data_IF_697095280388
#
_entry.id   IF_697095280388
#
_cell.length_a   1.000
_cell.length_b   1.000
_cell.length_c   1.000
_cell.angle_alpha   90.00
_cell.angle_beta   90.00
_cell.angle_gamma   90.00
#
_symmetry.space_group_name_H-M   'P 1'
#
loop_
_entity.id
_entity.type
_entity.pdbx_description
1 polymer ?
#
# COMPACT_ATOMS: atom_id res chain seq x y z
N UNK A 1 7.79 18.47 -14.13
CA UNK A 1 7.85 19.15 -12.85
C UNK A 1 7.01 20.21 -13.00
N UNK A 2 6.57 20.89 -12.14
CA UNK A 2 6.34 22.38 -11.92
C UNK A 2 7.80 23.08 -11.60
N UNK A 3 8.17 24.38 -11.49
CA UNK A 3 9.39 25.12 -10.65
C UNK A 3 9.52 24.40 -9.56
N UNK A 4 7.87 24.44 -8.32
CA UNK A 4 7.41 24.43 -7.37
C UNK A 4 8.15 22.56 -6.66
N UNK A 5 8.82 21.57 -7.77
CA UNK A 5 8.86 20.73 -7.35
C UNK A 5 10.33 20.04 -7.70
N UNK A 6 11.28 21.25 -7.85
CA UNK A 6 12.18 21.03 -7.95
C UNK A 6 13.32 21.10 -6.14
N UNK A 7 13.31 20.15 -5.60
CA UNK A 7 13.87 20.29 -4.14
C UNK A 7 15.63 20.80 -4.28
N UNK A 8 16.10 20.90 -3.48
CA UNK A 8 17.49 21.66 -3.36
C UNK A 8 18.46 20.72 -4.25
N UNK A 9 18.16 19.18 -3.83
CA UNK A 9 19.00 18.27 -4.93
C UNK A 9 19.51 18.67 -6.18
N UNK A 10 18.11 19.09 -7.35
CA UNK A 10 17.91 18.79 -8.17
C UNK A 10 18.67 20.10 -9.04
N UNK A 11 18.99 21.82 -8.26
CA UNK A 11 19.65 22.70 -8.40
C UNK A 11 21.13 22.33 -8.72
N UNK A 12 21.46 21.21 -7.57
CA UNK A 12 23.22 20.77 -7.52
C UNK A 12 23.08 19.97 -9.09
N UNK A 13 22.58 18.97 -9.20
CA UNK A 13 22.38 18.34 -10.45
C UNK A 13 22.58 19.02 -11.59
N UNK A 14 21.77 20.17 -11.67
CA UNK A 14 21.56 20.74 -12.82
C UNK A 14 22.80 21.65 -12.93
N UNK A 15 23.71 21.96 -12.16
CA UNK A 15 25.16 22.68 -11.92
C UNK A 15 26.19 21.75 -12.35
N UNK A 16 25.80 20.39 -11.85
CA UNK A 16 27.11 19.54 -12.17
C UNK A 16 27.15 18.68 -13.27
N UNK A 17 25.85 18.30 -13.78
CA UNK A 17 25.61 17.56 -15.35
C UNK A 17 24.19 17.68 -15.44
N UNK A 18 24.44 19.21 -16.39
CA UNK A 18 22.99 19.32 -17.35
C UNK A 18 22.50 18.44 -18.12
N UNK A 19 23.45 17.36 -18.31
CA UNK A 19 22.96 16.35 -19.33
C UNK A 19 21.75 14.89 -18.80
N UNK A 20 22.33 14.95 -17.27
CA UNK A 20 21.65 13.81 -16.25
C UNK A 20 20.81 14.44 -16.34
N UNK A 21 20.58 16.09 -15.64
CA UNK A 21 19.60 16.66 -15.22
C UNK A 21 18.30 16.59 -16.45
N UNK A 22 18.92 17.09 -17.65
CA UNK A 22 17.91 16.75 -18.64
C UNK A 22 16.95 15.75 -19.30
N UNK A 23 17.91 14.55 -19.07
CA UNK A 23 17.08 13.17 -19.51
C UNK A 23 16.61 12.74 -17.79
N UNK A 24 16.61 12.63 -17.08
CA UNK A 24 15.77 12.72 -15.85
C UNK A 24 14.71 13.27 -16.18
N UNK A 25 14.38 14.73 -16.18
CA UNK A 25 13.09 15.50 -16.30
C UNK A 25 12.75 14.91 -17.89
N UNK A 26 13.40 14.68 -18.90
CA UNK A 26 12.87 13.85 -20.12
C UNK A 26 12.21 12.58 -19.55
N UNK A 27 12.94 11.92 -19.16
CA UNK A 27 11.80 10.68 -18.35
C UNK A 27 10.67 10.85 -17.49
N UNK A 28 10.84 11.24 -16.49
CA UNK A 28 9.55 11.48 -15.47
C UNK A 28 8.89 12.21 -16.19
N UNK A 29 9.04 12.75 -17.33
CA UNK A 29 8.12 13.94 -18.03
C UNK A 29 6.93 12.66 -18.65
N UNK A 30 7.50 11.64 -19.03
CA UNK A 30 7.08 10.51 -20.06
C UNK A 30 5.11 10.42 -19.46
N UNK A 31 5.11 9.93 -18.24
CA UNK A 31 3.73 9.88 -17.92
C UNK A 31 2.91 10.93 -18.11
N UNK A 32 3.52 12.39 -17.58
CA UNK A 32 2.89 13.67 -17.82
C UNK A 32 2.03 13.78 -19.69
N UNK A 33 3.13 13.48 -20.55
CA UNK A 33 2.83 14.01 -21.61
C UNK A 33 1.57 12.53 -22.27
N UNK A 34 1.53 11.83 -22.10
CA UNK A 34 0.96 10.29 -22.34
C UNK A 34 -0.97 10.45 -21.86
N UNK A 35 -1.02 10.72 -20.66
CA UNK A 35 -2.14 11.54 -20.23
C UNK A 35 -3.25 10.99 -19.97
N UNK A 36 -3.04 9.24 -19.39
CA UNK A 36 -3.53 8.49 -18.98
C UNK A 36 -3.54 8.41 -17.61
N UNK A 37 -2.76 9.08 -16.39
CA UNK A 37 -3.84 9.65 -15.68
C UNK A 37 -3.72 11.12 -15.22
N UNK A 38 -5.24 11.45 -14.34
CA UNK A 38 -4.59 12.69 -13.83
C UNK A 38 -3.69 13.46 -13.15
N UNK A 39 -3.08 14.35 -13.08
CA UNK A 39 -2.08 15.40 -12.67
C UNK A 39 -2.02 14.64 -10.54
N UNK A 40 -3.31 14.85 -10.53
CA UNK A 40 -4.14 14.01 -8.81
C UNK A 40 -2.94 12.53 -8.47
N UNK A 41 -3.53 12.00 -9.37
CA UNK A 41 -3.67 10.28 -9.56
C UNK A 41 -1.90 10.46 -9.63
N UNK A 42 -1.48 10.86 -10.45
CA UNK A 42 -0.26 11.09 -10.84
C UNK A 42 0.92 11.11 -9.47
N UNK A 43 0.25 12.53 -8.63
CA UNK A 43 0.79 12.93 -7.45
C UNK A 43 0.98 11.59 -6.46
N UNK A 44 -0.72 11.36 -6.33
CA UNK A 44 -0.87 10.12 -5.30
C UNK A 44 0.00 9.09 -5.29
N UNK A 45 0.52 8.59 -6.67
CA UNK A 45 0.99 7.29 -6.70
C UNK A 45 2.76 8.04 -6.58
N UNK A 46 3.17 9.00 -6.58
CA UNK A 46 4.11 9.07 -6.32
C UNK A 46 4.49 9.79 -4.43
N UNK A 47 3.12 10.14 -4.07
CA UNK A 47 3.48 10.13 -2.70
C UNK A 47 3.27 8.54 -1.94
N UNK A 48 2.29 7.40 -2.35
CA UNK A 48 2.63 6.03 -2.29
C UNK A 48 4.20 4.99 -2.18
N UNK A 49 4.95 5.95 -3.42
CA UNK A 49 6.32 5.25 -3.42
C UNK A 49 6.90 5.92 -2.68
N UNK A 50 6.76 7.33 -2.38
CA UNK A 50 8.04 8.04 -1.49
C UNK A 50 8.01 7.60 0.21
N UNK A 51 6.60 7.39 0.27
CA UNK A 51 6.15 7.29 1.81
C UNK A 51 6.30 5.48 2.09
N UNK A 52 6.11 4.62 1.57
CA UNK A 52 6.59 3.31 1.41
C UNK A 52 8.08 2.79 2.40
N UNK A 53 7.16 1.94 3.72
CA UNK A 53 8.71 1.73 4.52
C UNK A 53 10.11 1.26 3.62
N UNK A 54 9.82 0.69 2.77
CA UNK A 54 11.03 0.15 1.93
C UNK A 54 11.64 1.42 0.90
N UNK A 55 11.38 2.72 0.88
CA UNK A 55 12.02 3.93 0.39
C UNK A 55 11.90 5.24 1.60
N UNK A 56 10.97 5.42 1.99
CA UNK A 56 10.99 6.38 3.25
C UNK A 56 11.43 7.31 2.92
N UNK A 57 11.37 8.05 1.34
CA UNK A 57 11.89 10.00 0.99
C UNK A 57 11.49 10.72 1.36
N UNK A 58 11.46 11.15 2.36
CA UNK A 58 11.10 12.50 3.32
C UNK A 58 10.56 13.86 2.35
N UNK A 59 11.88 14.33 1.44
CA UNK A 59 11.81 15.06 0.48
C UNK A 59 10.51 14.63 -0.75
N UNK A 60 9.95 13.44 -1.20
CA UNK A 60 9.36 13.27 -1.95
C UNK A 60 7.93 12.96 -1.09
N UNK A 61 7.60 12.62 0.11
CA UNK A 61 6.29 12.62 0.76
C UNK A 61 6.34 13.84 0.51
N UNK A 62 7.29 15.15 1.36
CA UNK A 62 6.56 16.30 0.85
C UNK A 62 5.90 17.03 -0.52
N UNK A 63 7.00 16.82 -1.48
CA UNK A 63 6.50 16.99 -2.28
C UNK A 63 5.20 16.66 -3.18
N UNK A 64 5.03 15.42 -3.58
CA UNK A 64 4.21 14.70 -3.75
C UNK A 64 2.39 15.21 -2.75
N UNK A 65 2.74 14.62 -1.54
CA UNK A 65 2.22 16.32 -0.52
C UNK A 65 1.44 17.32 -1.31
N UNK A 66 2.12 18.31 -1.25
CA UNK A 66 1.60 19.49 -1.66
C UNK A 66 1.41 19.67 -3.35
N UNK A 67 1.45 18.88 -4.14
CA UNK A 67 1.23 18.46 -5.31
C UNK A 67 -0.04 17.94 -5.64
N UNK A 68 -0.73 16.76 -4.88
CA UNK A 68 -1.62 16.18 -4.51
C UNK A 68 -2.68 17.04 -4.28
N UNK A 69 -2.57 18.34 -3.11
CA UNK A 69 -3.30 19.15 -2.71
C UNK A 69 -3.61 20.20 -3.94
N UNK A 70 -2.36 20.54 -4.23
CA UNK A 70 -2.13 21.13 -5.22
C UNK A 70 -3.50 21.36 -6.57
N UNK A 71 -3.54 20.04 -6.89
CA UNK A 71 -4.42 19.11 -7.66
C UNK A 71 -5.54 19.28 -7.52
N UNK A 72 -6.24 19.32 -5.77
CA UNK A 72 -7.37 19.12 -5.64
C UNK A 72 -7.49 17.87 -4.82
N UNK A 73 -6.56 17.33 -4.06
CA UNK A 73 -6.79 15.87 -3.62
C UNK A 73 -6.77 16.53 -1.96
N UNK A 74 -8.06 15.44 -1.43
CA UNK A 74 -8.21 16.17 -0.10
C UNK A 74 -7.47 15.72 0.95
N UNK A 75 -7.22 15.56 2.40
CA UNK A 75 -6.24 15.51 3.25
C UNK A 75 -6.45 14.14 3.61
N UNK A 76 -8.10 13.21 3.58
CA UNK A 76 -8.60 12.21 3.46
C UNK A 76 -7.53 11.13 2.75
N UNK A 77 -8.06 12.22 1.35
CA UNK A 77 -7.34 11.25 0.32
C UNK A 77 -5.33 10.85 0.41
N UNK A 78 -4.96 11.86 0.94
CA UNK A 78 -3.33 11.77 1.33
C UNK A 78 -3.39 10.85 2.33
N UNK A 79 -4.42 11.11 3.44
CA UNK A 79 -3.88 10.10 4.62
C UNK A 79 -3.92 8.36 4.01
N UNK A 80 -5.06 8.40 3.09
CA UNK A 80 -5.49 7.10 3.11
C UNK A 80 -4.53 6.28 1.99
N UNK A 81 -3.26 7.34 1.11
CA UNK A 81 -2.37 6.62 0.38
C UNK A 81 -1.38 6.15 1.77
N UNK A 82 -1.09 7.02 2.55
CA UNK A 82 0.04 6.52 3.40
C UNK A 82 -0.39 5.06 4.41
N UNK A 83 -1.76 4.97 4.38
CA UNK A 83 -2.76 3.72 5.31
C UNK A 83 -2.20 2.79 4.52
N UNK A 84 -2.54 2.62 3.34
CA UNK A 84 -2.52 1.59 2.18
C UNK A 84 -1.34 1.16 1.54
N UNK A 85 -0.22 2.62 1.83
CA UNK A 85 1.28 1.90 1.92
C UNK A 85 2.17 1.77 2.69
N UNK A 86 1.32 1.73 4.16
CA UNK A 86 1.48 1.14 5.45
C UNK A 86 1.27 -0.90 5.58
N UNK A 87 0.64 -1.44 4.37
CA UNK A 87 0.50 -2.58 4.77
C UNK A 87 2.08 -3.32 3.80
N UNK A 88 2.70 -2.86 3.34
CA UNK A 88 3.62 -3.44 2.70
C UNK A 88 4.45 -4.59 3.59
N UNK A 89 4.51 -3.85 5.18
CA UNK A 89 4.99 -4.36 5.53
C UNK A 89 4.50 -6.59 6.39
N UNK A 90 3.55 -6.62 5.70
CA UNK A 90 2.81 -8.25 5.52
C UNK A 90 3.55 -9.12 4.98
N UNK A 91 4.52 -8.36 3.90
CA UNK A 91 5.15 -9.59 3.26
C UNK A 91 6.56 -10.05 4.19
N UNK A 92 6.28 -9.51 4.86
CA UNK A 92 7.40 -10.61 5.54
C UNK A 92 6.77 -11.73 6.24
N UNK A 93 5.41 -11.65 6.34
CA UNK A 93 4.82 -12.83 7.25
C UNK A 93 4.65 -13.25 6.29
N UNK A 94 4.35 -13.12 4.93
CA UNK A 94 3.82 -14.02 3.93
C UNK A 94 4.86 -14.50 2.62
N UNK A 95 5.96 -13.84 3.24
CA UNK A 95 7.34 -14.87 2.43
C UNK A 95 7.56 -15.74 3.97
N UNK A 96 8.08 -15.46 5.40
CA UNK A 96 8.60 -15.61 6.15
C UNK A 96 7.91 -16.94 6.97
N UNK A 97 6.47 -17.11 7.08
CA UNK A 97 5.45 -18.19 7.66
C UNK A 97 5.62 -19.60 6.69
N UNK A 98 5.62 -19.30 5.08
CA UNK A 98 5.89 -20.68 4.82
C UNK A 98 7.20 -21.13 4.97
N UNK A 99 8.12 -20.43 5.00
CA UNK A 99 9.23 -21.18 5.14
C UNK A 99 9.59 -21.22 6.41
N UNK A 100 8.93 -20.70 7.44
CA UNK A 100 8.77 -21.51 8.69
C UNK A 100 8.11 -22.59 9.53
N UNK A 101 6.74 -22.95 8.22
CA UNK A 101 6.12 -23.97 8.04
C UNK A 101 6.74 -25.43 7.54
N UNK A 102 7.66 -25.05 6.26
CA UNK A 102 8.60 -25.62 6.07
C UNK A 102 9.97 -26.40 6.89
N UNK A 103 10.13 -25.44 7.49
CA UNK A 103 11.17 -26.46 8.60
C UNK A 103 10.65 -26.94 9.04
N UNK A 104 9.45 -26.49 10.14
CA UNK A 104 8.52 -27.46 11.24
C UNK A 104 8.41 -28.93 10.52
N UNK A 105 7.67 -28.70 9.70
CA UNK A 105 7.78 -29.98 8.80
C UNK A 105 8.54 -30.98 8.50
N UNK A 106 10.06 -30.38 8.75
CA UNK A 106 11.15 -30.97 8.03
C UNK A 106 11.68 -31.26 9.93
N UNK A 107 11.61 -30.51 10.84
CA UNK A 107 11.98 -30.90 12.09
C UNK A 107 11.02 -32.03 12.92
N UNK A 108 10.20 -32.30 12.05
CA UNK A 108 8.33 -32.94 12.88
C UNK A 108 8.04 -32.46 13.85
N UNK A 109 7.88 -30.85 13.97
CA UNK A 109 6.97 -30.36 15.44
C UNK A 109 5.94 -29.47 14.29
N UNK A 110 5.22 -29.46 15.62
CA UNK A 110 3.72 -29.06 15.43
C UNK A 110 3.11 -29.47 14.21
N UNK A 111 3.27 -30.24 13.52
CA UNK A 111 2.81 -30.64 12.44
C UNK A 111 1.23 -31.14 13.05
N UNK A 112 0.50 -31.18 13.62
CA UNK A 112 -1.00 -30.70 14.15
C UNK A 112 -1.57 -29.62 13.74
N UNK A 113 -0.49 -28.44 14.52
CA UNK A 113 -1.29 -27.03 14.43
C UNK A 113 -0.85 -26.68 12.62
N UNK A 114 -0.02 -27.14 11.99
CA UNK A 114 0.01 -26.71 11.05
C UNK A 114 -0.98 -27.24 9.67
N UNK A 115 -1.29 -28.55 9.78
CA UNK A 115 -1.81 -29.70 8.82
C UNK A 115 -3.55 -29.41 9.51
N UNK A 116 -4.11 -29.20 10.98
CA UNK A 116 -5.24 -29.16 11.23
C UNK A 116 -6.17 -28.52 9.81
N UNK A 117 -7.40 -28.55 10.06
CA UNK A 117 -8.50 -27.94 9.48
C UNK A 117 -8.77 -26.71 10.41
N UNK A 118 -8.75 -25.43 9.83
CA UNK A 118 -9.80 -24.36 10.34
C UNK A 118 -10.72 -24.34 11.74
N UNK A 119 -10.69 -24.37 12.87
CA UNK A 119 -11.67 -24.16 13.56
C UNK A 119 -12.51 -22.94 13.15
N UNK A 120 -14.02 -22.86 14.16
CA UNK A 120 -14.84 -22.39 13.52
C UNK A 120 -14.50 -20.63 13.68
N UNK A 121 -13.76 -20.13 14.49
CA UNK A 121 -13.18 -18.67 14.63
C UNK A 121 -11.79 -18.26 13.20
N UNK A 122 -11.18 -19.25 12.52
CA UNK A 122 -10.55 -18.99 11.63
C UNK A 122 -11.10 -19.13 10.37
N UNK A 123 -12.11 -20.18 10.34
CA UNK A 123 -12.97 -19.83 9.05
C UNK A 123 -13.71 -18.86 9.05
N UNK A 124 -14.66 -18.25 10.37
CA UNK A 124 -14.94 -16.69 9.45
C UNK A 124 -14.29 -15.55 9.55
N UNK A 125 -12.56 -15.94 10.09
CA UNK A 125 -11.72 -15.01 9.72
C UNK A 125 -11.45 -14.74 8.19
N UNK A 126 -11.22 -15.98 7.40
CA UNK A 126 -10.73 -16.27 6.68
C UNK A 126 -12.43 -15.77 5.40
N UNK A 127 -13.75 -16.08 6.15
CA UNK A 127 -14.18 -15.49 5.18
C UNK A 127 -14.59 -14.09 5.12
N UNK A 128 -14.32 -13.32 6.28
CA UNK A 128 -14.49 -11.84 6.51
C UNK A 128 -13.20 -11.38 5.42
N UNK A 129 -12.13 -12.09 5.75
CA UNK A 129 -10.98 -11.35 4.58
C UNK A 129 -11.30 -11.53 2.89
N UNK A 130 -11.50 -12.55 2.70
CA UNK A 130 -12.43 -12.60 1.15
C UNK A 130 -13.16 -12.00 0.81
N UNK A 131 -14.62 -11.78 2.04
CA UNK A 131 -15.49 -10.26 1.41
C UNK A 131 -15.10 -9.13 1.60
N UNK A 132 -13.95 -8.82 2.43
CA UNK A 132 -13.29 -7.18 2.17
C UNK A 132 -12.23 -6.65 1.34
N UNK A 133 -11.64 -8.23 1.12
CA UNK A 133 -10.01 -7.98 -0.05
C UNK A 133 -10.54 -8.64 -1.31
N UNK A 134 -11.66 -9.09 -1.72
CA UNK A 134 -12.08 -9.56 -3.01
C UNK A 134 -11.17 -10.71 -3.58
N UNK A 135 -10.78 -11.44 -2.33
CA UNK A 135 -9.97 -12.53 -2.64
C UNK A 135 -9.11 -13.03 -1.26
N UNK A 136 -8.99 -14.82 -1.63
CA UNK A 136 -7.70 -16.07 -0.83
C UNK A 136 -6.92 -16.39 -1.10
N UNK A 137 -5.88 -16.91 -1.00
CA UNK A 137 -4.93 -17.48 -1.21
C UNK A 137 -4.10 -18.07 -0.01
N UNK A 138 -3.82 -19.30 -0.84
CA UNK A 138 -3.13 -20.22 0.64
C UNK A 138 -2.31 -20.28 0.99
N UNK A 139 -1.45 -18.76 0.54
CA UNK A 139 -0.65 -18.36 1.50
C UNK A 139 -0.88 -17.83 2.80
N UNK A 140 -2.12 -17.59 2.72
CA UNK A 140 -2.90 -17.11 4.48
C UNK A 140 -2.97 -17.88 5.39
N UNK A 141 -3.00 -19.43 4.75
CA UNK A 141 -3.99 -20.29 5.45
C UNK A 141 -2.92 -20.68 6.54
N UNK A 142 -1.47 -21.12 6.22
CA UNK A 142 -0.49 -21.09 7.00
C UNK A 142 -0.18 -19.55 8.25
N UNK A 143 -0.30 -19.13 8.01
CA UNK A 143 -0.65 -17.70 8.97
C UNK A 143 -1.78 -17.47 9.63
N UNK A 144 -2.91 -17.61 9.26
CA UNK A 144 -4.30 -17.85 10.05
C UNK A 144 -3.97 -19.22 11.09
N UNK A 145 -3.43 -20.12 10.46
CA UNK A 145 -3.04 -21.50 11.54
C UNK A 145 -2.45 -20.85 12.73
N UNK A 146 -1.17 -20.25 12.17
CA UNK A 146 -0.32 -20.32 13.02
C UNK A 146 -0.34 -19.02 14.41
N UNK A 147 -1.01 -18.29 13.98
CA UNK A 147 -0.97 -17.01 14.61
C UNK A 147 -2.42 -15.92 13.88
N UNK A 148 -3.79 -16.46 14.26
CA UNK A 148 -5.19 -16.05 14.26
C UNK A 148 -5.41 -14.07 14.49
N UNK A 149 -4.43 -14.08 16.09
CA UNK A 149 -4.77 -12.92 16.94
C UNK A 149 -4.20 -11.74 15.92
N UNK A 150 -2.86 -11.91 15.42
CA UNK A 150 -2.35 -11.48 14.63
C UNK A 150 -3.18 -11.23 13.39
N UNK A 151 -3.65 -12.39 12.37
CA UNK A 151 -4.07 -12.52 10.99
C UNK A 151 -5.59 -11.29 11.63
N UNK A 152 -6.11 -11.37 12.58
CA UNK A 152 -7.12 -10.58 12.67
C UNK A 152 -7.04 -9.28 12.83
N UNK A 153 -6.06 -9.20 14.05
CA UNK A 153 -5.25 -7.59 13.77
C UNK A 153 -4.90 -7.19 13.02
N UNK A 154 -4.54 -7.81 11.48
CA UNK A 154 -3.57 -7.50 10.18
C UNK A 154 -5.11 -7.08 9.56
N UNK A 155 -6.00 -7.78 9.46
CA UNK A 155 -7.37 -8.06 8.62
C UNK A 155 -8.04 -6.40 9.43
N UNK A 156 -8.09 -6.09 10.37
CA UNK A 156 -8.77 -4.82 10.62
C UNK A 156 -7.89 -3.93 10.19
N UNK A 157 -6.64 -3.79 10.25
CA UNK A 157 -5.63 -2.24 10.15
C UNK A 157 -5.99 -2.24 8.73
N UNK A 158 -5.51 -3.30 7.79
CA UNK A 158 -5.05 -3.42 6.55
C UNK A 158 -7.35 -3.14 5.82
N UNK A 159 -8.14 -3.08 6.57
CA UNK A 159 -9.67 -2.88 6.37
C UNK A 159 -9.81 -1.97 6.51
N UNK A 160 -9.37 -0.98 7.84
CA UNK A 160 -9.38 0.06 7.64
C UNK A 160 -9.59 1.51 6.50
N UNK A 161 -8.60 1.23 5.53
CA UNK A 161 -8.88 2.51 4.33
C UNK A 161 -10.26 1.86 3.71
N UNK A 162 -10.76 0.77 3.62
CA UNK A 162 -12.14 0.43 2.89
C UNK A 162 -13.16 0.98 3.37
N UNK A 163 -12.97 1.31 4.76
CA UNK A 163 -14.64 1.04 5.90
C UNK A 163 -14.48 2.70 6.12
N UNK A 164 -13.95 3.45 6.57
CA UNK A 164 -13.48 4.84 7.09
C UNK A 164 -14.38 5.39 6.23
N UNK A 165 -15.65 6.00 6.75
CA UNK A 165 -16.59 6.89 6.49
C UNK A 165 -16.07 8.70 6.42
N UNK A 166 -15.26 8.84 5.33
CA UNK A 166 -14.81 10.00 5.03
C UNK A 166 -15.81 11.31 3.99
N UNK A 167 -16.95 10.43 3.47
CA UNK A 167 -18.04 11.50 2.56
C UNK A 167 -18.76 12.53 3.73
N UNK A 168 -19.24 13.39 2.81
CA UNK A 168 -20.09 14.59 3.23
C UNK A 168 -21.81 14.06 2.92
N UNK A 169 -22.74 13.28 4.06
CA UNK A 169 -23.77 13.08 3.47
C UNK A 169 -24.42 11.18 4.21
N UNK A 170 -25.11 10.96 3.68
CA UNK A 170 -26.03 9.79 4.08
C UNK A 170 -25.27 8.69 3.13
N UNK A 171 -24.09 8.72 2.11
CA UNK A 171 -23.77 7.70 1.52
C UNK A 171 -23.03 6.69 2.16
N UNK A 172 -22.77 5.32 1.82
CA UNK A 172 -22.10 4.11 2.66
C UNK A 172 -20.75 4.51 2.64
N UNK A 173 -20.37 4.12 4.00
CA UNK A 173 -18.71 4.29 4.25
C UNK A 173 -18.21 3.89 3.05
N UNK A 174 -17.06 4.52 2.79
CA UNK A 174 -16.53 4.15 1.15
C UNK A 174 -15.00 5.08 1.60
N UNK A 175 -13.80 4.66 1.50
CA UNK A 175 -12.56 5.42 2.09
C UNK A 175 -12.60 6.29 0.88
N UNK A 176 -11.68 7.28 1.16
CA UNK A 176 -11.60 8.41 0.28
C UNK A 176 -10.84 8.17 -1.48
N UNK A 177 -10.29 7.08 -1.53
CA UNK A 177 -10.03 7.07 -3.28
C UNK A 177 -11.10 6.01 -3.58
N UNK A 178 -11.46 6.37 -4.98
CA UNK A 178 -12.95 6.37 -5.69
C UNK A 178 -12.27 6.04 -7.37
N UNK A 179 -12.73 5.30 -8.21
CA UNK A 179 -13.32 4.14 -7.50
C UNK A 179 -12.79 3.21 -7.10
N UNK A 180 -13.19 2.19 -6.09
CA UNK A 180 -12.93 1.03 -5.88
C UNK A 180 -13.21 -0.30 -5.69
N UNK A 181 -13.02 -0.24 -7.34
CA UNK A 181 -13.59 -1.51 -7.90
C UNK A 181 -13.90 -2.87 -7.34
N UNK A 182 -14.86 -3.47 -6.84
CA UNK A 182 -15.58 -4.91 -6.84
C UNK A 182 -15.72 -5.70 -8.02
N UNK A 183 -14.81 -6.15 -8.09
CA UNK A 183 -15.17 -7.30 -9.10
C UNK A 183 -15.55 -8.19 -8.64
#
# INVERSE_FOLDING_TARGET
>A
MGEDTLHEGWESILRLDPTVFKTSLSLSSVPRRKINLTAKEQALIGLAVSANAIHLYEPGIRTHVKAAIKEGATVYEVLEVIELSSTVGIHACNIGIPVLVEVLKEEGKFGDLITRDFDDKQNELKEQFAKRRGYWHTFWDDFLRLDPEFFEAYLEFSGAPWIKDVGKGDDPPRGALSPKVSS
#
